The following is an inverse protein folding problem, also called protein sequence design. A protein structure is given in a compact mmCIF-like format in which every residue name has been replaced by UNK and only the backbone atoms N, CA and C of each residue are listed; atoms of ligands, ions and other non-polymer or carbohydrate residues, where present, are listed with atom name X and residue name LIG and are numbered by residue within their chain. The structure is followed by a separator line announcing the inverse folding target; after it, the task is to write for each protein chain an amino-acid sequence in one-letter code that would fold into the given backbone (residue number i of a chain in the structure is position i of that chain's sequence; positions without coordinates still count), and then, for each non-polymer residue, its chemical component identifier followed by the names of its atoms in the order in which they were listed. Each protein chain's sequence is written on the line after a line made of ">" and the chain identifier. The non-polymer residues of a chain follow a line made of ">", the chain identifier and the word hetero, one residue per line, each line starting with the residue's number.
data_IF_748854773452
#
_entry.id   IF_748854773452
#
_cell.length_a   1.000
_cell.length_b   1.000
_cell.length_c   1.000
_cell.angle_alpha   90.00
_cell.angle_beta   90.00
_cell.angle_gamma   90.00
#
_symmetry.space_group_name_H-M   'P 1'
#
loop_
_entity.id
_entity.type
_entity.pdbx_description
1 polymer ?
#
# COMPACT_ATOMS: atom_id res chain seq x y z
N UNK A 1 32.90 -16.18 11.09
CA UNK A 1 32.55 -15.23 10.23
C UNK A 1 30.96 -15.41 9.83
N UNK A 2 30.29 -15.05 10.84
CA UNK A 2 28.82 -15.32 10.58
C UNK A 2 28.38 -14.80 8.74
N UNK A 3 28.13 -16.00 8.15
CA UNK A 3 28.10 -15.79 6.79
C UNK A 3 26.50 -15.71 6.77
N UNK A 4 25.65 -14.40 7.06
CA UNK A 4 24.55 -13.33 7.39
C UNK A 4 23.95 -13.60 6.01
N UNK A 5 24.33 -13.77 4.73
CA UNK A 5 23.93 -13.84 3.18
C UNK A 5 22.27 -14.86 3.10
N UNK A 6 22.28 -15.72 4.17
CA UNK A 6 21.56 -16.57 3.48
C UNK A 6 20.17 -16.55 4.65
N UNK A 7 20.11 -15.52 5.85
CA UNK A 7 19.44 -15.15 6.57
C UNK A 7 18.17 -15.00 6.65
N UNK A 8 17.79 -14.66 5.16
CA UNK A 8 16.72 -14.85 4.80
C UNK A 8 15.73 -16.16 4.41
N UNK A 9 16.51 -17.18 4.44
CA UNK A 9 16.22 -18.77 4.15
C UNK A 9 15.79 -19.15 5.77
N UNK A 10 16.19 -18.51 7.00
CA UNK A 10 15.90 -18.68 8.44
C UNK A 10 14.59 -18.70 9.23
N UNK A 11 13.78 -19.67 8.96
CA UNK A 11 12.16 -19.46 9.14
C UNK A 11 12.75 -20.05 10.47
N UNK A 12 12.63 -19.16 11.56
CA UNK A 12 12.88 -19.40 12.77
C UNK A 12 10.94 -19.79 13.44
N UNK A 13 10.90 -20.39 14.31
CA UNK A 13 9.30 -20.47 15.09
C UNK A 13 8.87 -19.19 15.57
N UNK A 14 9.85 -18.54 16.02
CA UNK A 14 9.32 -17.03 16.66
C UNK A 14 9.24 -15.66 15.68
N UNK A 15 9.56 -16.08 14.86
CA UNK A 15 10.65 -14.97 13.47
C UNK A 15 9.13 -14.30 12.67
N UNK A 16 7.85 -14.75 13.21
CA UNK A 16 6.74 -14.02 12.64
C UNK A 16 6.24 -12.51 13.42
N UNK A 17 5.80 -11.97 12.10
CA UNK A 17 4.06 -11.25 13.29
C UNK A 17 2.86 -11.44 12.75
N UNK A 18 2.06 -11.53 13.81
CA UNK A 18 0.58 -11.42 13.95
C UNK A 18 -0.27 -10.48 13.73
N UNK A 19 -1.27 -10.31 12.94
CA UNK A 19 -1.92 -8.91 12.54
C UNK A 19 -3.36 -9.47 12.64
N UNK A 20 -3.90 -8.56 13.45
CA UNK A 20 -5.50 -8.53 13.88
C UNK A 20 -6.45 -8.80 12.65
N UNK A 21 -7.59 -9.69 12.92
CA UNK A 21 -7.90 -10.40 11.51
C UNK A 21 -8.88 -9.19 11.21
N UNK A 22 -8.78 -7.82 11.61
CA UNK A 22 -9.98 -6.84 10.75
C UNK A 22 -8.99 -6.18 10.05
N UNK A 23 -7.67 -6.76 9.85
CA UNK A 23 -6.68 -5.73 8.91
C UNK A 23 -7.24 -6.53 7.01
N UNK A 24 -7.48 -7.87 7.28
CA UNK A 24 -8.33 -8.72 6.10
C UNK A 24 -6.86 -8.99 5.22
N UNK A 25 -6.40 -9.08 4.00
CA UNK A 25 -5.67 -9.32 3.68
C UNK A 25 -4.15 -8.34 3.31
N UNK A 26 -3.13 -9.00 3.57
CA UNK A 26 -1.88 -8.48 3.29
C UNK A 26 -1.71 -8.24 1.31
N UNK A 27 -2.00 -6.91 0.85
CA UNK A 27 -1.96 -6.54 -0.32
C UNK A 27 -0.44 -6.81 -0.70
N UNK A 28 0.36 -6.39 -0.51
CA UNK A 28 1.72 -5.97 -0.72
C UNK A 28 3.18 -5.65 0.73
N UNK A 29 3.94 -5.97 0.58
CA UNK A 29 5.50 -5.53 1.00
C UNK A 29 6.09 -4.45 0.10
N UNK A 30 6.23 -3.10 0.32
CA UNK A 30 6.41 -2.39 -0.43
C UNK A 30 8.28 -1.94 0.05
N UNK A 31 9.30 -2.19 -0.02
CA UNK A 31 10.62 -1.57 -0.26
C UNK A 31 10.85 -0.16 -0.38
N UNK A 32 9.89 0.35 -1.00
CA UNK A 32 10.45 1.84 -2.04
C UNK A 32 10.54 2.92 -0.63
N UNK A 33 9.72 2.82 0.81
CA UNK A 33 9.88 3.47 1.46
C UNK A 33 11.31 3.68 2.30
N UNK A 34 11.64 5.09 1.73
CA UNK A 34 13.09 5.26 2.70
C UNK A 34 13.50 5.01 3.83
N UNK A 35 12.40 4.88 4.91
CA UNK A 35 12.57 4.77 6.02
C UNK A 35 12.58 3.02 6.33
N UNK A 36 11.74 2.41 5.30
CA UNK A 36 11.82 0.70 5.59
C UNK A 36 10.89 0.09 4.61
N UNK A 37 10.19 -1.05 5.13
CA UNK A 37 9.56 -1.51 4.32
C UNK A 37 8.15 -1.45 4.77
N UNK A 38 6.88 -1.02 4.00
CA UNK A 38 5.58 -0.88 3.81
C UNK A 38 4.43 -2.18 3.75
N UNK A 39 3.59 -2.60 4.55
CA UNK A 39 3.08 -3.72 4.89
C UNK A 39 1.52 -3.02 4.65
N UNK A 40 0.81 -3.18 3.31
CA UNK A 40 -0.05 -2.74 2.92
C UNK A 40 -0.95 -3.45 3.54
N UNK A 41 -1.92 -3.59 3.69
CA UNK A 41 -3.27 -4.77 4.41
C UNK A 41 -4.72 -3.69 3.67
N UNK A 42 -6.00 -4.12 3.19
CA UNK A 42 -7.09 -3.93 2.67
C UNK A 42 -7.55 -2.43 3.65
N UNK A 43 -7.29 -2.82 4.98
CA UNK A 43 -7.57 -1.68 6.11
C UNK A 43 -6.89 -0.97 6.46
N UNK A 44 -5.59 -1.26 6.40
CA UNK A 44 -4.61 -0.82 7.56
C UNK A 44 -2.71 -0.64 6.82
N UNK A 45 -2.43 -0.23 7.18
CA UNK A 45 -0.68 0.08 6.14
C UNK A 45 0.17 0.00 7.55
N UNK A 46 1.46 -0.86 7.58
CA UNK A 46 2.24 -0.61 8.81
C UNK A 46 3.63 -0.12 8.35
N UNK A 47 4.59 0.07 8.89
CA UNK A 47 5.69 0.48 8.59
C UNK A 47 6.51 -0.36 9.42
N UNK A 48 7.51 -1.45 9.05
CA UNK A 48 8.67 -1.77 9.24
C UNK A 48 9.81 -1.04 9.47
N UNK A 49 10.62 -0.57 10.48
CA UNK A 49 11.96 0.67 9.95
C UNK A 49 13.09 -0.51 9.85
N UNK A 50 13.51 0.06 8.80
CA UNK A 50 15.18 -0.66 8.60
C UNK A 50 15.83 0.10 9.42
N UNK A 51 16.93 -0.99 9.40
CA UNK A 51 18.53 -0.51 10.41
C UNK A 51 18.54 1.13 9.79
N UNK A 52 18.92 1.65 11.28
CA UNK A 52 19.09 3.08 11.44
C UNK A 52 20.75 3.34 11.42
N UNK A 53 21.41 3.78 10.09
CA UNK A 53 22.95 3.80 9.91
C UNK A 53 23.17 4.72 11.11
N UNK A 54 24.32 4.75 11.90
CA UNK A 54 24.61 5.95 12.72
C UNK A 54 25.23 6.75 11.59
N UNK A 55 25.68 7.33 11.62
CA UNK A 55 27.28 7.85 11.12
C UNK A 55 27.56 9.10 12.24
N UNK A 56 28.36 7.54 12.89
CA UNK A 56 29.69 8.03 13.64
C UNK A 56 30.40 8.63 13.26
N UNK A 57 31.16 9.58 13.37
CA UNK A 57 32.39 10.44 13.20
C UNK A 57 34.03 9.20 12.59
N UNK A 58 33.47 8.04 13.31
CA UNK A 58 34.75 7.22 13.18
C UNK A 58 34.55 6.18 11.77
N UNK A 59 34.97 5.72 11.07
CA UNK A 59 35.06 5.46 9.80
C UNK A 59 34.29 3.73 9.71
N UNK A 60 33.74 3.57 11.22
CA UNK A 60 33.21 2.07 10.95
C UNK A 60 31.43 2.85 11.08
N UNK A 61 30.84 2.42 10.25
CA UNK A 61 29.66 2.70 10.54
C UNK A 61 28.65 1.90 11.48
N UNK A 62 27.96 2.09 12.46
CA UNK A 62 27.55 1.36 13.43
C UNK A 62 25.70 1.66 12.89
N UNK A 63 25.47 0.60 12.69
CA UNK A 63 24.00 -0.42 12.38
C UNK A 63 23.33 -0.56 13.87
N UNK A 64 22.41 0.35 13.78
CA UNK A 64 20.88 0.58 15.32
C UNK A 64 20.08 -0.43 14.83
N UNK A 65 20.06 -1.45 15.18
CA UNK A 65 18.71 -2.40 14.74
C UNK A 65 18.82 -3.90 14.76
N UNK A 66 17.71 -4.44 14.23
CA UNK A 66 18.09 -5.63 14.47
C UNK A 66 17.93 -5.82 12.71
N UNK A 67 19.14 -6.69 12.46
CA UNK A 67 19.02 -7.02 10.80
C UNK A 67 17.90 -7.69 10.11
N UNK A 68 17.26 -8.66 10.84
CA UNK A 68 15.72 -9.52 10.58
C UNK A 68 14.59 -8.68 10.48
N UNK A 69 13.47 -8.80 9.64
CA UNK A 69 12.76 -7.73 9.42
C UNK A 69 11.84 -8.28 10.55
N UNK A 70 11.34 -9.28 10.84
CA UNK A 70 10.16 -9.77 12.24
C UNK A 70 10.84 -10.26 12.94
N UNK A 71 12.20 -10.15 13.61
CA UNK A 71 12.71 -10.40 14.73
C UNK A 71 13.01 -9.01 15.51
N UNK A 72 12.73 -7.53 14.57
CA UNK A 72 13.14 -6.26 15.06
C UNK A 72 11.51 -6.00 16.25
N UNK A 73 11.65 -4.17 16.75
CA UNK A 73 10.45 -3.79 17.00
C UNK A 73 9.49 -3.79 16.27
N UNK A 74 7.97 -3.98 16.90
CA UNK A 74 6.83 -4.35 16.33
C UNK A 74 6.82 -2.95 15.24
N UNK A 75 6.44 -3.02 14.16
CA UNK A 75 5.76 -2.20 13.12
C UNK A 75 5.29 -0.78 13.94
N UNK A 76 5.23 0.65 13.40
CA UNK A 76 4.61 1.35 13.37
C UNK A 76 3.26 1.34 12.94
N UNK A 77 2.20 1.68 13.93
CA UNK A 77 0.88 1.70 12.90
C UNK A 77 0.29 2.95 12.56
N UNK A 78 0.53 3.19 10.96
CA UNK A 78 0.34 4.90 10.67
C UNK A 78 -1.40 4.72 11.03
N UNK A 79 -2.35 3.89 11.47
CA UNK A 79 -3.29 4.38 12.39
C UNK A 79 -3.50 4.94 13.49
N UNK A 80 -2.18 5.38 13.89
CA UNK A 80 -2.07 6.19 15.33
C UNK A 80 -2.00 7.91 14.51
N UNK A 81 -2.40 7.58 13.09
CA UNK A 81 -2.87 9.22 12.57
C UNK A 81 -4.08 9.70 12.97
N UNK A 82 -4.69 10.80 12.74
CA UNK A 82 -6.01 10.95 13.34
C UNK A 82 -6.58 10.67 12.22
N UNK A 83 -6.36 9.62 11.49
CA UNK A 83 -6.92 8.88 10.25
C UNK A 83 -7.75 7.63 10.80
N UNK A 84 -7.01 7.09 11.49
CA UNK A 84 -7.68 5.61 12.52
C UNK A 84 -7.57 4.46 10.98
N UNK A 85 -7.48 4.91 10.20
CA UNK A 85 -7.74 3.76 8.44
C UNK A 85 -6.58 4.03 7.58
N UNK A 86 -6.53 3.61 7.29
CA UNK A 86 -5.38 3.61 6.15
C UNK A 86 -5.32 2.40 4.97
N UNK A 87 -6.48 2.17 4.26
CA UNK A 87 -5.89 0.60 3.47
C UNK A 87 -5.62 0.74 2.03
N UNK A 88 -5.78 -0.22 1.90
CA UNK A 88 -5.43 -0.42 0.37
C UNK A 88 -6.20 -1.85 -0.44
N UNK A 89 -6.65 -1.76 -1.50
CA UNK A 89 -7.52 -2.72 -2.07
C UNK A 89 -6.49 -3.55 -3.46
N UNK A 90 -5.43 -2.49 -3.88
CA UNK A 90 -4.59 -3.16 -5.00
C UNK A 90 -3.41 -2.71 -4.73
N UNK A 91 -2.41 -3.12 -5.68
CA UNK A 91 -0.98 -2.91 -5.19
C UNK A 91 -0.50 -1.43 -5.21
N UNK A 92 -1.37 -0.50 -6.09
CA UNK A 92 -0.87 0.87 -6.54
C UNK A 92 0.07 1.48 -5.47
N UNK A 93 0.87 1.59 -5.56
CA UNK A 93 1.96 2.32 -4.95
C UNK A 93 3.16 3.31 -5.75
N UNK A 94 2.87 4.62 -5.87
CA UNK A 94 3.85 5.75 -6.44
C UNK A 94 4.90 6.07 -5.68
N UNK A 95 6.01 5.47 -5.79
CA UNK A 95 7.06 6.63 -5.11
C UNK A 95 6.99 8.37 -5.82
N UNK A 96 7.10 9.06 -4.90
CA UNK A 96 7.49 10.56 -5.14
C UNK A 96 8.72 11.26 -4.34
N UNK A 97 9.09 12.40 -4.67
CA UNK A 97 9.82 12.98 -4.54
C UNK A 97 10.04 13.26 -2.65
N UNK A 98 9.02 13.62 -1.95
CA UNK A 98 8.51 13.79 -0.98
C UNK A 98 7.45 12.54 -0.04
N UNK A 99 7.72 11.74 -0.51
CA UNK A 99 7.17 10.07 -0.04
C UNK A 99 6.67 9.14 -1.16
N UNK A 100 5.49 8.29 -0.72
CA UNK A 100 4.47 7.27 -1.60
C UNK A 100 3.05 7.50 -1.66
N UNK A 101 2.36 7.84 -2.67
CA UNK A 101 1.14 7.80 -3.17
C UNK A 101 0.03 6.16 -3.14
N UNK A 102 -0.64 6.06 -2.10
CA UNK A 102 -1.26 5.16 -2.40
C UNK A 102 -2.88 5.53 -2.31
N UNK A 103 -3.76 4.73 -2.85
CA UNK A 103 -5.04 4.69 -2.67
C UNK A 103 -5.97 3.53 -2.23
N UNK A 104 -7.12 4.16 -1.16
CA UNK A 104 -7.70 2.72 -0.87
C UNK A 104 -9.48 3.49 -1.81
N UNK A 105 -9.46 2.57 -2.73
CA UNK A 105 -10.78 2.41 -3.52
C UNK A 105 -12.39 2.10 -3.03
N UNK A 106 -11.87 1.66 -2.35
CA UNK A 106 -13.66 1.10 -1.19
C UNK A 106 -13.95 2.36 -1.05
N UNK A 107 -12.80 3.57 0.03
CA UNK A 107 -13.43 4.87 0.53
C UNK A 107 -13.20 5.74 -0.80
N UNK A 108 -12.90 5.95 -1.68
CA UNK A 108 -12.23 6.73 -2.70
C UNK A 108 -11.64 7.96 -1.88
N UNK A 109 -10.31 7.23 -1.25
CA UNK A 109 -9.19 8.22 -0.96
C UNK A 109 -8.30 8.27 -1.27
N UNK A 110 -7.26 9.14 -1.38
CA UNK A 110 -6.22 8.95 -1.86
C UNK A 110 -5.42 9.41 -0.50
N UNK A 111 -3.69 8.91 -0.52
CA UNK A 111 -3.04 9.02 0.90
C UNK A 111 -2.10 9.33 0.39
N UNK A 112 -1.11 10.46 0.93
CA UNK A 112 0.58 10.41 1.00
C UNK A 112 1.31 10.20 1.85
N UNK A 113 2.15 9.11 1.95
CA UNK A 113 2.34 8.74 3.20
C UNK A 113 4.27 9.57 2.54
N UNK A 114 4.25 10.19 3.89
CA UNK A 114 5.07 10.89 4.33
C UNK A 114 6.42 10.56 5.60
N UNK A 115 6.99 10.29 5.61
CA UNK A 115 7.76 9.62 6.66
C UNK A 115 7.01 8.51 7.48
N UNK A 116 6.76 9.54 8.78
CA UNK A 116 5.63 8.65 9.90
C UNK A 116 4.66 9.32 9.70
N UNK A 117 3.93 9.93 8.84
CA UNK A 117 2.50 11.01 8.58
C UNK A 117 2.26 10.28 7.04
N UNK A 118 0.77 10.43 7.43
CA UNK A 118 -0.57 9.92 6.14
C UNK A 118 -1.09 11.15 5.71
N UNK A 119 -1.27 11.74 5.24
CA UNK A 119 -2.17 12.82 4.85
C UNK A 119 -3.18 11.90 3.36
N UNK A 120 -4.14 12.54 3.82
CA UNK A 120 -5.42 12.43 2.81
C UNK A 120 -5.58 13.83 2.26
N UNK A 121 -4.73 13.56 1.30
CA UNK A 121 -5.19 14.42 -0.44
C UNK A 121 -6.28 14.96 -0.71
N UNK A 122 -7.10 13.69 -0.83
CA UNK A 122 -8.38 13.98 -1.47
C UNK A 122 -9.22 15.30 -0.22
N UNK A 123 -8.86 15.24 1.45
CA UNK A 123 -9.15 16.48 1.54
C UNK A 123 -9.08 17.88 1.37
N UNK A 124 -8.24 17.69 0.66
CA UNK A 124 -7.22 19.50 -0.30
C UNK A 124 -8.36 19.11 -1.21
N UNK A 125 -9.09 20.68 -1.10
CA UNK A 125 -10.20 20.93 -2.28
C UNK A 125 -11.30 20.72 -2.40
N UNK A 126 -12.28 21.82 -2.85
CA UNK A 126 -13.89 21.54 -2.88
C UNK A 126 -13.89 20.68 -3.58
N UNK A 127 -15.02 19.71 -3.82
CA UNK A 127 -15.54 18.64 -4.37
C UNK A 127 -14.37 17.37 -4.30
N UNK A 128 -13.17 17.49 -4.33
CA UNK A 128 -12.56 16.38 -4.65
C UNK A 128 -12.71 15.07 -3.98
N UNK A 129 -13.03 15.04 -2.71
CA UNK A 129 -13.39 14.11 -2.12
C UNK A 129 -14.68 13.65 -2.60
N UNK A 130 -15.91 14.21 -2.63
CA UNK A 130 -16.85 14.13 -3.64
C UNK A 130 -16.94 13.09 -4.81
N UNK A 131 -15.69 13.81 -5.86
CA UNK A 131 -15.21 13.03 -6.96
C UNK A 131 -14.71 11.91 -6.79
N UNK A 132 -13.30 12.03 -5.85
CA UNK A 132 -13.22 10.55 -5.54
C UNK A 132 -13.89 9.43 -4.88
N UNK A 133 -14.77 9.74 -3.92
CA UNK A 133 -15.54 8.65 -3.53
C UNK A 133 -16.34 8.19 -4.53
N UNK A 134 -16.92 8.55 -5.42
CA UNK A 134 -17.77 8.53 -6.32
C UNK A 134 -17.45 7.76 -7.78
N UNK A 135 -15.59 8.02 -7.94
CA UNK A 135 -15.34 7.92 -9.02
C UNK A 135 -13.86 6.67 -8.99
N UNK A 136 -13.47 6.81 -7.91
CA UNK A 136 -12.58 5.57 -7.50
C UNK A 136 -12.59 4.12 -7.58
N UNK A 137 -13.74 3.56 -6.74
CA UNK A 137 -14.74 2.45 -7.00
C UNK A 137 -14.61 1.93 -8.28
N UNK A 138 -14.72 0.89 -8.27
CA UNK A 138 -14.47 -0.22 -9.18
C UNK A 138 -15.64 -0.36 -9.84
N UNK A 139 -16.73 0.05 -10.97
CA UNK A 139 -17.77 -0.31 -11.38
C UNK A 139 -17.92 -1.74 -11.56
N UNK A 140 -16.78 -2.31 -12.14
CA UNK A 140 -16.97 -3.75 -12.52
C UNK A 140 -17.71 -4.33 -10.98
N UNK A 141 -17.35 -4.40 -9.78
CA UNK A 141 -17.62 -4.64 -8.77
C UNK A 141 -18.93 -4.81 -8.41
N UNK A 142 -19.87 -3.86 -8.54
CA UNK A 142 -21.22 -4.08 -8.90
C UNK A 142 -22.02 -5.09 -9.83
N UNK A 143 -21.73 -5.69 -10.70
CA UNK A 143 -21.69 -6.89 -11.76
C UNK A 143 -21.12 -7.76 -10.97
N UNK A 144 -19.62 -7.95 -10.80
CA UNK A 144 -18.80 -8.99 -10.69
C UNK A 144 -18.67 -8.88 -9.19
N UNK A 145 -18.81 -9.09 -8.08
CA UNK A 145 -18.12 -9.06 -6.92
C UNK A 145 -16.80 -9.61 -6.62
N UNK A 146 -16.62 -10.94 -7.53
CA UNK A 146 -15.16 -11.68 -6.97
C UNK A 146 -14.34 -11.44 -8.31
N UNK A 147 -14.72 -10.39 -9.11
CA UNK A 147 -13.78 -9.96 -9.88
C UNK A 147 -12.44 -9.35 -9.20
N UNK A 148 -11.31 -9.63 -9.85
CA UNK A 148 -9.72 -9.02 -9.08
C UNK A 148 -9.48 -8.14 -9.91
N UNK A 149 -9.58 -6.85 -9.36
CA UNK A 149 -9.59 -5.60 -9.82
C UNK A 149 -7.89 -5.05 -9.86
N UNK A 150 -7.21 -5.85 -9.36
CA UNK A 150 -5.50 -5.89 -9.19
C UNK A 150 -5.23 -6.35 -10.92
N UNK A 151 -5.33 -6.69 -11.61
CA UNK A 151 -5.24 -6.97 -13.22
C UNK A 151 -4.89 -6.74 -13.84
N UNK A 152 -3.21 -6.82 -13.76
CA UNK A 152 -2.46 -5.87 -14.83
C UNK A 152 -2.89 -6.53 -16.51
N UNK A 153 -2.86 -7.95 -16.74
CA UNK A 153 -3.22 -8.69 -17.31
C UNK A 153 -4.12 -7.93 -18.31
N UNK A 154 -5.38 -7.74 -17.97
CA UNK A 154 -6.47 -7.84 -17.94
C UNK A 154 -6.64 -5.93 -18.14
N UNK A 155 -5.91 -5.06 -17.38
CA UNK A 155 -5.50 -3.70 -17.37
C UNK A 155 -6.64 -3.46 -16.50
N UNK A 156 -7.13 -3.90 -15.90
CA UNK A 156 -8.10 -3.70 -14.78
C UNK A 156 -6.96 -2.96 -13.54
N UNK A 157 -7.25 -1.71 -12.83
CA UNK A 157 -6.67 -0.94 -11.72
C UNK A 157 -6.71 0.14 -12.05
N UNK A 158 -5.24 0.41 -11.00
CA UNK A 158 -4.73 1.89 -11.01
C UNK A 158 -3.68 2.44 -11.31
N UNK A 159 -2.98 2.87 -11.71
CA UNK A 159 -1.59 3.32 -12.58
C UNK A 159 -1.12 4.59 -12.37
N UNK A 160 -0.08 4.75 -12.62
CA UNK A 160 0.28 6.04 -11.59
C UNK A 160 1.85 6.49 -11.99
N UNK A 161 1.78 7.85 -12.66
CA UNK A 161 3.33 8.54 -12.81
C UNK A 161 3.01 9.58 -12.38
N UNK A 162 4.46 9.90 -12.17
CA UNK A 162 5.08 11.02 -11.03
C UNK A 162 5.66 12.09 -12.16
N UNK A 163 5.14 13.38 -12.52
CA UNK A 163 5.78 13.94 -13.74
C UNK A 163 6.21 14.83 -12.89
N UNK A 164 7.70 14.92 -12.88
CA UNK A 164 8.79 15.91 -12.22
C UNK A 164 8.79 17.48 -13.00
N UNK A 165 8.74 17.36 -14.07
CA UNK A 165 8.45 18.84 -14.64
C UNK A 165 7.57 19.86 -14.46
N UNK A 166 6.00 18.83 -13.75
CA UNK A 166 5.49 20.03 -13.65
C UNK A 166 4.96 19.62 -11.95
N UNK A 167 6.20 18.75 -11.37
CA UNK A 167 5.41 18.14 -9.56
C UNK A 167 4.24 17.83 -9.52
N UNK A 168 3.69 16.96 -10.23
CA UNK A 168 2.35 16.28 -10.28
C UNK A 168 2.66 14.95 -10.16
N UNK A 169 1.09 14.56 -9.39
CA UNK A 169 0.99 12.94 -9.57
C UNK A 169 -0.45 12.95 -11.13
N UNK A 170 -0.12 11.81 -11.43
CA UNK A 170 -1.53 11.20 -12.59
C UNK A 170 -1.06 10.22 -11.95
N UNK A 171 -2.72 10.27 -11.53
CA UNK A 171 -3.03 8.75 -11.61
C UNK A 171 -4.47 8.15 -12.78
N UNK A 172 -3.87 6.86 -12.97
CA UNK A 172 -5.70 6.87 -14.38
C UNK A 172 -5.80 5.40 -13.47
N UNK A 173 -7.44 5.32 -13.76
CA UNK A 173 -8.05 4.08 -13.44
C UNK A 173 -8.52 3.39 -14.50
N UNK A 174 -8.19 2.60 -14.81
CA UNK A 174 -9.10 1.38 -15.84
C UNK A 174 -9.93 0.69 -15.32
N UNK A 175 -11.01 0.55 -15.81
CA UNK A 175 -12.07 -0.06 -15.29
C UNK A 175 -12.98 -0.69 -16.45
N UNK A 176 -13.99 -1.65 -16.13
CA UNK A 176 -14.86 -2.47 -17.08
C UNK A 176 -16.30 -2.22 -16.37
N UNK A 177 -17.18 -1.75 -17.79
CA UNK A 177 -18.48 -1.85 -17.42
C UNK A 177 -19.13 -2.55 -18.52
N UNK A 178 -20.13 -3.64 -18.17
CA UNK A 178 -21.13 -4.36 -19.45
C UNK A 178 -21.19 -3.41 -20.01
N UNK A 179 -21.37 -3.60 -21.46
CA UNK A 179 -22.37 -2.56 -22.31
C UNK A 179 -23.69 -3.52 -22.78
N UNK A 180 -23.94 -4.21 -22.12
CA UNK A 180 -25.49 -5.02 -22.24
C UNK A 180 -26.03 -5.64 -21.01
N UNK A 181 -27.29 -5.97 -20.30
CA UNK A 181 -27.83 -6.36 -19.19
C UNK A 181 -27.52 -8.20 -19.55
N UNK A 182 -27.30 -8.58 -20.60
CA UNK A 182 -26.67 -9.70 -20.97
C UNK A 182 -25.56 -10.46 -20.50
N UNK A 183 -25.11 -9.65 -20.44
CA UNK A 183 -23.61 -10.25 -19.19
C UNK A 183 -24.51 -10.04 -17.51
N UNK A 184 -24.29 -11.55 -17.12
CA UNK A 184 -24.67 -11.17 -15.95
C UNK A 184 -23.82 -12.13 -15.10
N UNK A 185 -23.67 -11.97 -14.01
CA UNK A 185 -22.56 -12.62 -12.64
C UNK A 185 -23.66 -13.83 -12.07
N UNK A 186 -23.06 -15.26 -12.53
CA UNK A 186 -23.75 -16.70 -12.04
C UNK A 186 -23.01 -16.90 -10.88
N UNK A 187 -23.73 -16.08 -9.62
CA UNK A 187 -23.19 -16.95 -8.25
C UNK A 187 -22.93 -17.81 -7.88
N UNK A 188 -23.55 -19.34 -8.37
CA UNK A 188 -23.13 -20.29 -8.32
C UNK A 188 -22.27 -20.63 -8.90
N UNK A 189 -21.89 -20.20 -9.92
CA UNK A 189 -20.31 -20.94 -10.79
C UNK A 189 -18.85 -19.69 -10.38
N UNK A 190 -19.60 -18.72 -10.20
CA UNK A 190 -18.74 -17.53 -9.54
C UNK A 190 -18.02 -16.89 -11.32
N UNK A 191 -18.81 -17.27 -12.35
CA UNK A 191 -18.43 -17.00 -13.63
C UNK A 191 -19.19 -15.48 -14.30
#
# INVERSE_FOLDING_TARGET
>A
ADNRVNNWLEYRALSYHAYPQNYVNLKSLDGKMDKGVLARFENKAWLYNKLLTIDTSNPQAAYIGNPRLFDGAPPIDFAETDLGYVGSQNKFLLKVPYGAVTADVKRGQIFLMAGSKVIDITKFGSGVNRFMTSHLPFEILEYFPEVYTDNHFNGIGLHGVYDSRFDRVIITKLDYIPVNDDVKYDSVNKK
#
